data_IF_512096123445
#
_entry.id   IF_512096123445
#
_cell.length_a   1.000
_cell.length_b   1.000
_cell.length_c   1.000
_cell.angle_alpha   90.00
_cell.angle_beta   90.00
_cell.angle_gamma   90.00
#
_symmetry.space_group_name_H-M   'P 1'
#
loop_
_entity.id
_entity.type
_entity.pdbx_description
1 polymer ?
#
# COMPACT_ATOMS: atom_id res chain seq x y z
N UNK A 1 18.12 0.10 20.50
CA UNK A 1 17.49 0.19 19.13
C UNK A 1 17.81 -0.78 18.69
N UNK A 2 16.66 -1.37 18.19
CA UNK A 2 16.00 -3.01 17.47
C UNK A 2 16.11 -2.62 15.74
N UNK A 3 16.32 -3.13 15.37
CA UNK A 3 16.31 -3.70 13.84
C UNK A 3 16.21 -4.91 13.40
N UNK A 4 14.82 -5.55 13.09
CA UNK A 4 14.51 -6.96 12.53
C UNK A 4 13.88 -7.06 11.83
N UNK A 5 13.21 -8.39 11.95
CA UNK A 5 12.08 -9.37 11.27
C UNK A 5 11.48 -9.80 11.94
N UNK A 6 10.16 -9.86 11.86
CA UNK A 6 9.08 -10.67 13.29
C UNK A 6 7.98 -10.69 12.64
N UNK A 7 6.98 -11.25 12.80
CA UNK A 7 5.86 -11.67 12.56
C UNK A 7 4.77 -11.20 13.60
N UNK A 8 3.45 -10.69 13.96
CA UNK A 8 2.47 -9.96 14.91
C UNK A 8 1.09 -10.14 14.13
N UNK A 9 0.91 -10.40 15.03
CA UNK A 9 -0.89 -11.04 15.30
C UNK A 9 -1.54 -10.04 15.83
N UNK A 10 -2.74 -9.31 15.12
CA UNK A 10 -3.03 -8.41 16.13
C UNK A 10 -4.23 -9.19 16.88
N UNK A 11 -5.18 -8.21 17.51
CA UNK A 11 -6.59 -9.25 18.46
C UNK A 11 -7.47 -8.75 17.18
N UNK A 12 -7.51 -8.10 16.37
CA UNK A 12 -8.35 -7.61 15.66
C UNK A 12 -9.03 -8.30 14.77
N UNK A 13 -7.36 -9.77 14.15
CA UNK A 13 -7.21 -10.19 12.89
C UNK A 13 -6.36 -9.97 12.46
N UNK A 14 -5.82 -8.72 12.18
CA UNK A 14 -4.69 -8.42 11.31
C UNK A 14 -3.65 -9.34 11.65
N UNK A 15 -2.69 -8.99 10.58
CA UNK A 15 -1.59 -9.38 10.97
C UNK A 15 -0.45 -8.84 10.19
N UNK A 16 0.59 -8.95 10.58
CA UNK A 16 2.16 -7.94 9.99
C UNK A 16 3.19 -9.00 10.03
N UNK A 17 3.95 -9.21 8.70
CA UNK A 17 5.31 -9.53 8.68
C UNK A 17 5.92 -9.16 8.18
N UNK A 18 7.47 -8.72 8.46
CA UNK A 18 8.18 -7.89 8.02
C UNK A 18 9.26 -6.99 9.08
N UNK A 19 9.70 -5.98 8.71
CA UNK A 19 10.69 -5.55 9.46
C UNK A 19 10.61 -4.41 10.47
N UNK A 20 11.23 -4.17 11.66
CA UNK A 20 10.65 -3.29 12.40
C UNK A 20 11.87 -2.84 12.90
N UNK A 21 11.51 -1.48 13.48
CA UNK A 21 12.56 -0.45 13.96
C UNK A 21 11.95 0.01 15.43
N UNK A 22 12.39 -0.13 16.15
CA UNK A 22 12.27 0.16 17.83
C UNK A 22 10.96 -0.03 17.91
N UNK A 23 10.26 -1.00 17.90
CA UNK A 23 9.09 -1.54 18.32
C UNK A 23 8.06 -1.25 16.87
N UNK A 24 8.37 -0.23 15.97
CA UNK A 24 7.03 -0.07 14.98
C UNK A 24 7.89 -0.78 13.89
N UNK A 25 6.87 -0.78 12.79
CA UNK A 25 6.69 -1.20 11.58
C UNK A 25 8.00 -0.39 10.67
N UNK A 26 8.60 -0.88 10.24
CA UNK A 26 9.94 0.14 9.55
C UNK A 26 10.41 -0.67 8.44
N UNK A 27 10.46 -0.41 7.01
CA UNK A 27 11.62 -1.10 6.11
C UNK A 27 10.66 -1.46 5.62
N UNK A 28 10.23 -3.01 4.70
CA UNK A 28 9.42 -3.56 4.23
C UNK A 28 8.64 -4.48 4.80
N UNK A 29 7.52 -5.04 4.27
CA UNK A 29 6.90 -5.57 5.29
C UNK A 29 5.67 -5.66 4.79
N UNK A 30 4.66 -6.90 4.92
CA UNK A 30 3.09 -7.34 4.21
C UNK A 30 1.97 -7.13 5.18
N UNK A 31 1.54 -6.39 5.41
CA UNK A 31 0.45 -6.18 6.46
C UNK A 31 -0.97 -6.92 5.64
N UNK A 32 -1.94 -7.59 6.30
CA UNK A 32 -2.93 -8.03 5.71
C UNK A 32 -3.65 -8.05 6.81
N UNK A 33 -5.15 -7.38 6.74
CA UNK A 33 -6.07 -6.89 7.13
C UNK A 33 -7.30 -8.17 7.45
N UNK A 34 -7.95 -8.37 8.50
CA UNK A 34 -8.92 -8.84 8.58
C UNK A 34 -10.01 -9.10 7.30
N UNK A 35 -10.10 -7.43 6.74
CA UNK A 35 -10.95 -7.47 5.68
C UNK A 35 -10.76 -7.85 4.25
N UNK A 36 -9.51 -8.52 4.51
CA UNK A 36 -8.89 -8.63 2.74
C UNK A 36 -8.36 -7.81 2.37
N UNK A 37 -7.78 -6.16 2.91
CA UNK A 37 -6.85 -5.53 2.72
C UNK A 37 -5.76 -5.97 2.68
N UNK A 38 -4.33 -5.98 1.76
CA UNK A 38 -3.20 -6.50 1.52
C UNK A 38 -2.43 -5.14 1.22
N UNK A 39 -1.08 -4.87 2.09
CA UNK A 39 0.17 -3.89 1.36
C UNK A 39 0.97 -4.53 1.67
N UNK A 40 1.68 -4.25 0.57
CA UNK A 40 3.17 -5.22 0.58
C UNK A 40 4.33 -3.92 -0.49
N UNK A 41 5.13 -3.61 1.12
CA UNK A 41 5.85 -2.35 0.59
C UNK A 41 6.63 -1.98 1.63
N UNK A 42 6.93 -1.21 1.71
CA UNK A 42 7.87 -0.02 2.13
C UNK A 42 7.02 0.58 3.49
N UNK A 43 7.44 0.84 4.60
CA UNK A 43 6.98 1.49 5.76
C UNK A 43 8.18 2.56 6.64
N UNK A 44 7.40 3.21 7.35
CA UNK A 44 8.73 3.94 7.59
C UNK A 44 7.35 4.47 9.02
N UNK A 45 8.22 4.20 10.61
CA UNK A 45 7.22 4.76 11.77
C UNK A 45 6.00 4.31 11.66
N UNK A 46 5.69 3.11 11.43
CA UNK A 46 4.15 2.36 11.42
C UNK A 46 3.68 2.79 10.76
N UNK A 47 3.79 4.08 9.10
CA UNK A 47 3.15 4.19 8.15
C UNK A 47 3.48 3.56 7.07
N UNK A 48 2.67 3.83 5.71
CA UNK A 48 3.00 3.42 4.79
C UNK A 48 3.79 4.39 4.71
N UNK A 49 4.87 3.99 3.54
CA UNK A 49 5.97 5.50 3.18
C UNK A 49 7.39 4.46 2.38
N UNK A 50 6.76 5.15 1.01
CA UNK A 50 7.81 4.74 -0.26
C UNK A 50 6.85 4.10 -0.96
N UNK A 51 7.70 3.18 -1.91
CA UNK A 51 7.16 2.19 -2.79
C UNK A 51 6.12 0.96 -2.40
N UNK A 52 4.94 0.89 -2.78
CA UNK A 52 4.41 -0.80 -2.21
C UNK A 52 3.09 -0.94 -3.41
N UNK A 53 2.22 -1.79 -3.15
CA UNK A 53 1.29 -2.58 -3.60
C UNK A 53 0.52 -2.30 -2.60
N UNK A 54 -1.09 -1.89 -2.27
CA UNK A 54 -2.31 -2.04 -1.80
C UNK A 54 -2.97 -3.00 -2.76
N UNK A 55 -3.90 -3.89 -2.35
CA UNK A 55 -4.94 -4.61 -3.03
C UNK A 55 -5.93 -4.51 -2.04
N UNK A 56 -7.26 -4.33 -1.96
CA UNK A 56 -8.32 -4.47 -1.71
C UNK A 56 -9.25 -5.46 -1.86
N UNK A 57 -9.89 -5.44 -0.80
CA UNK A 57 -10.53 -6.90 -0.57
C UNK A 57 -11.94 -7.22 -2.13
N UNK A 58 -12.11 -5.76 -2.85
CA UNK A 58 -12.88 -5.60 -4.01
C UNK A 58 -12.23 -5.83 -4.83
N UNK A 59 -10.63 -6.31 -5.29
CA UNK A 59 -10.26 -6.67 -6.06
C UNK A 59 -9.08 -5.15 -7.04
N UNK A 60 -9.59 -4.14 -6.40
CA UNK A 60 -8.82 -2.64 -6.68
C UNK A 60 -7.43 -3.21 -6.30
N UNK A 61 -6.82 -2.62 -7.24
CA UNK A 61 -5.14 -2.74 -6.58
C UNK A 61 -4.49 -1.17 -7.08
N UNK A 62 -3.50 -1.05 -6.01
CA UNK A 62 -2.80 0.19 -6.30
C UNK A 62 -1.63 0.29 -6.08
N UNK A 63 -0.47 0.12 -7.03
CA UNK A 63 0.89 0.20 -7.39
C UNK A 63 1.56 1.35 -7.71
N UNK A 64 2.31 1.62 -6.36
CA UNK A 64 2.91 3.32 -6.34
C UNK A 64 3.79 2.77 -5.27
N UNK A 65 3.68 4.91 -5.28
CA UNK A 65 4.43 5.49 -3.95
C UNK A 65 3.42 6.32 -2.85
N UNK A 66 3.79 6.30 -1.49
CA UNK A 66 3.13 6.41 -0.06
C UNK A 66 4.01 7.58 -0.05
N UNK A 67 3.31 8.36 0.98
CA UNK A 67 3.94 9.27 1.89
C UNK A 67 2.79 9.14 3.17
N UNK A 68 3.22 9.24 4.23
CA UNK A 68 2.75 8.79 5.49
C UNK A 68 0.97 8.71 5.95
N UNK A 69 1.45 6.96 4.41
CA UNK A 69 0.10 6.19 4.57
C UNK A 69 -1.11 6.81 3.79
N UNK A 70 -0.73 7.73 2.77
CA UNK A 70 -1.82 7.88 1.86
C UNK A 70 -0.86 7.72 0.51
N UNK A 71 -1.20 7.79 -0.84
CA UNK A 71 -0.89 7.50 -2.08
C UNK A 71 -0.30 8.69 -2.07
N UNK A 72 0.76 8.98 -2.65
CA UNK A 72 1.22 10.29 -3.07
C UNK A 72 2.83 10.19 -4.02
N UNK A 73 2.61 10.87 -5.20
CA UNK A 73 3.15 10.63 -6.49
C UNK A 73 3.26 9.79 -7.15
N UNK A 74 3.87 9.28 -8.12
CA UNK A 74 3.65 8.42 -9.14
C UNK A 74 2.99 7.03 -8.79
N UNK A 75 1.93 6.75 -9.42
CA UNK A 75 1.10 5.08 -9.15
C UNK A 75 0.11 5.21 -10.36
N UNK A 76 -0.14 3.71 -10.21
CA UNK A 76 -0.92 2.85 -10.84
C UNK A 76 -1.98 2.71 -10.33
N UNK A 77 -3.46 2.40 -10.87
CA UNK A 77 -4.62 2.08 -9.91
C UNK A 77 -4.87 0.58 -11.18
N UNK A 78 -5.58 -0.43 -10.75
CA UNK A 78 -5.82 -1.06 -11.24
C UNK A 78 -7.50 -1.48 -10.57
N UNK A 79 -8.47 -1.37 -11.90
CA UNK A 79 -9.93 -1.35 -11.26
C UNK A 79 -10.20 -2.75 -10.93
N UNK A 80 -11.42 -3.28 -10.19
CA UNK A 80 -11.64 -4.36 -10.32
C UNK A 80 -11.82 -5.06 -11.49
N UNK A 81 -12.68 -3.44 -12.60
CA UNK A 81 -13.59 -4.42 -13.91
C UNK A 81 -11.98 -4.19 -14.74
N UNK A 82 -11.16 -4.10 -14.40
CA UNK A 82 -9.84 -4.30 -15.53
C UNK A 82 -9.13 -2.75 -16.10
N UNK A 83 -10.15 -1.54 -15.37
CA UNK A 83 -9.51 -0.66 -16.06
C UNK A 83 -8.30 0.13 -15.00
N UNK A 84 -7.23 0.84 -15.34
CA UNK A 84 -6.42 1.48 -15.21
C UNK A 84 -6.38 2.40 -15.40
N UNK A 85 -5.61 3.58 -14.19
CA UNK A 85 -5.08 5.03 -14.21
C UNK A 85 -4.23 4.64 -14.07
N UNK A 86 -2.98 5.76 -14.70
CA UNK A 86 -1.53 6.15 -14.54
C UNK A 86 -1.78 7.45 -14.13
N UNK A 87 -0.66 7.82 -13.40
CA UNK A 87 -0.56 9.16 -13.29
C UNK A 87 0.18 9.57 -12.04
N UNK A 88 -0.58 10.85 -11.39
CA UNK A 88 0.41 11.29 -9.93
C UNK A 88 -0.94 11.45 -8.83
N UNK A 89 -0.92 11.40 -7.86
CA UNK A 89 -1.71 11.09 -6.16
C UNK A 89 -0.74 12.35 -5.72
N UNK A 90 -1.98 13.22 -4.88
CA UNK A 90 -1.33 14.16 -3.37
C UNK A 90 -2.57 13.45 -2.25
N UNK A 91 -1.85 13.22 -1.36
CA UNK A 91 -2.58 12.69 -0.17
C UNK A 91 -4.10 11.71 -0.64
N UNK A 92 -3.73 10.41 -1.92
CA UNK A 92 -4.78 10.10 -1.81
C UNK A 92 -5.80 10.09 -2.98
N UNK A 93 -5.42 11.63 -3.51
CA UNK A 93 -6.51 11.61 -4.49
C UNK A 93 -5.52 11.73 -6.04
N UNK A 94 -5.73 12.06 -6.83
CA UNK A 94 -5.74 12.23 -8.22
C UNK A 94 -5.30 13.47 -8.33
N UNK A 95 -4.25 13.81 -8.90
CA UNK A 95 -3.66 15.30 -8.67
C UNK A 95 -3.02 15.37 -10.42
N UNK A 96 -3.28 16.24 -11.06
CA UNK A 96 -2.54 16.63 -12.30
C UNK A 96 -2.81 16.04 -13.22
N UNK A 97 -2.33 15.57 -14.32
CA UNK A 97 -2.38 14.84 -15.53
C UNK A 97 -2.13 13.16 -15.01
N UNK A 98 -3.04 12.61 -15.43
CA UNK A 98 -3.03 11.21 -15.82
C UNK A 98 -3.51 10.45 -16.77
N UNK A 99 -3.31 8.86 -17.06
CA UNK A 99 -3.85 8.29 -18.06
C UNK A 99 -4.69 7.52 -17.91
N UNK A 100 -6.18 7.49 -18.17
CA UNK A 100 -6.98 5.94 -17.94
C UNK A 100 -7.13 5.29 -19.12
N UNK A 101 -6.60 3.95 -18.53
CA UNK A 101 -6.94 2.82 -19.78
C UNK A 101 -7.90 1.92 -19.55
N UNK A 102 -9.22 1.78 -20.68
CA UNK A 102 -10.51 1.04 -20.31
C UNK A 102 -10.00 -0.30 -20.73
N UNK A 103 -10.68 -1.56 -19.86
CA UNK A 103 -10.37 -2.89 -19.88
C UNK A 103 -10.69 -3.45 -21.50
N UNK A 104 -11.68 -2.81 -22.28
CA UNK A 104 -12.23 -3.32 -23.39
C UNK A 104 -11.71 -2.62 -24.52
N UNK A 105 -10.90 -2.29 -24.46
CA UNK A 105 -10.45 -1.38 -25.48
C UNK A 105 -11.12 0.04 -25.49
#
# INVERSE_FOLDING_TARGET
>A
KKFGFGSLRYPNGDSYEGQFYNGLKHGKGRLLQKNGIVYNGEWKNEKMDGFGVLELATGERYKGFFESGAQHGSGLIRFANGDEYKGEFVQGRFYGKGTYVWSNG
#
